data_IF_004953128764
#
_entry.id   IF_004953128764
#
_cell.length_a   1.000
_cell.length_b   1.000
_cell.length_c   1.000
_cell.angle_alpha   90.00
_cell.angle_beta   90.00
_cell.angle_gamma   90.00
#
_symmetry.space_group_name_H-M   'P 1'
#
loop_
_entity.id
_entity.type
_entity.pdbx_description
1 polymer ?
#
# COMPACT_ATOMS: atom_id res chain seq x y z
N UNK A 1 3.39 13.72 -15.48
CA UNK A 1 4.16 13.07 -16.21
C UNK A 1 4.02 11.97 -16.66
N UNK A 2 2.55 11.46 -16.86
CA UNK A 2 2.73 10.42 -17.43
C UNK A 2 3.09 8.76 -17.47
N UNK A 3 4.07 8.70 -16.03
CA UNK A 3 5.08 7.67 -15.78
C UNK A 3 6.12 7.96 -16.47
N UNK A 4 6.82 9.12 -17.06
CA UNK A 4 8.38 9.60 -17.57
C UNK A 4 8.87 10.24 -16.19
N UNK A 5 10.26 9.96 -16.34
CA UNK A 5 11.22 10.62 -15.50
C UNK A 5 11.54 11.76 -16.16
N UNK A 6 11.40 13.11 -15.42
CA UNK A 6 11.90 14.23 -16.15
C UNK A 6 13.37 14.99 -15.58
N UNK A 7 13.92 14.00 -14.55
CA UNK A 7 14.91 14.52 -13.85
C UNK A 7 14.97 12.82 -12.64
N UNK A 8 16.65 13.75 -12.76
CA UNK A 8 17.02 12.38 -11.58
C UNK A 8 18.58 13.06 -11.11
N UNK A 9 18.91 13.35 -10.18
CA UNK A 9 19.92 13.37 -9.69
C UNK A 9 19.95 14.19 -8.07
N UNK A 10 20.95 14.99 -8.13
CA UNK A 10 21.22 15.87 -6.37
C UNK A 10 20.04 16.93 -6.62
N UNK A 11 19.58 17.24 -5.81
CA UNK A 11 18.46 18.52 -5.72
C UNK A 11 19.54 19.62 -5.60
N UNK A 12 20.08 20.17 -5.54
CA UNK A 12 21.14 20.84 -5.17
C UNK A 12 21.18 21.83 -7.22
N UNK A 13 20.85 20.64 -8.15
CA UNK A 13 21.50 20.46 -9.90
C UNK A 13 20.17 21.14 -9.88
N UNK A 14 18.98 20.92 -9.25
CA UNK A 14 17.51 21.03 -10.36
C UNK A 14 17.30 22.07 -10.64
N UNK A 15 17.24 23.16 -9.96
CA UNK A 15 17.25 24.74 -10.06
C UNK A 15 17.99 24.95 -11.39
N UNK A 16 19.03 24.68 -11.71
CA UNK A 16 19.66 24.96 -12.70
C UNK A 16 19.56 24.35 -14.16
N UNK A 17 19.16 23.09 -13.42
CA UNK A 17 18.80 22.02 -14.80
C UNK A 17 16.80 22.91 -15.13
N UNK A 18 16.31 23.34 -14.33
CA UNK A 18 14.96 23.70 -14.47
C UNK A 18 15.10 24.80 -15.57
N UNK A 19 16.14 25.70 -14.88
CA UNK A 19 16.81 26.82 -15.90
C UNK A 19 16.71 27.06 -17.06
N UNK A 20 18.08 25.93 -17.25
CA UNK A 20 18.40 25.36 -18.69
C UNK A 20 16.69 25.16 -19.52
N UNK A 21 16.06 24.78 -19.01
CA UNK A 21 14.90 23.95 -19.77
C UNK A 21 14.24 25.62 -20.25
N UNK A 22 14.43 27.01 -19.31
CA UNK A 22 13.55 27.84 -20.11
C UNK A 22 12.50 28.11 -18.93
N UNK A 23 12.74 27.56 -17.57
CA UNK A 23 11.62 27.73 -16.27
C UNK A 23 12.26 28.86 -15.41
N UNK A 24 11.73 29.84 -15.10
CA UNK A 24 12.09 31.10 -14.42
C UNK A 24 11.77 30.25 -13.00
N UNK A 25 12.81 30.60 -12.14
CA UNK A 25 13.25 30.05 -10.74
C UNK A 25 12.86 31.66 -9.84
N UNK A 26 11.65 31.63 -9.13
CA UNK A 26 11.18 33.07 -8.70
C UNK A 26 12.47 33.54 -7.33
N UNK A 27 12.81 34.27 -6.92
CA UNK A 27 13.66 34.65 -5.49
C UNK A 27 12.96 34.05 -4.77
N UNK A 28 13.66 33.26 -3.70
CA UNK A 28 12.94 32.54 -2.40
C UNK A 28 11.48 31.68 -2.29
N UNK A 29 10.97 31.03 -3.56
CA UNK A 29 10.66 29.90 -3.46
C UNK A 29 11.15 28.53 -3.49
N UNK A 30 10.68 28.09 -3.00
CA UNK A 30 10.89 26.57 -2.58
C UNK A 30 10.88 25.40 -3.68
N UNK A 31 12.51 24.86 -4.06
CA UNK A 31 12.53 24.58 -5.30
C UNK A 31 12.03 23.06 -5.74
N UNK A 32 11.26 22.31 -4.42
CA UNK A 32 10.23 21.38 -5.17
C UNK A 32 9.13 21.47 -4.99
N UNK A 33 8.20 22.42 -4.41
CA UNK A 33 7.10 23.17 -5.17
C UNK A 33 7.02 23.61 -6.38
N UNK A 34 8.23 24.07 -7.39
CA UNK A 34 8.12 24.49 -8.37
C UNK A 34 8.48 23.25 -9.24
N UNK A 35 9.16 22.29 -9.16
CA UNK A 35 9.20 20.95 -9.83
C UNK A 35 8.06 20.33 -9.43
N UNK A 36 6.94 20.32 -8.67
CA UNK A 36 5.63 19.67 -8.57
C UNK A 36 5.08 20.79 -9.39
N UNK A 37 5.07 21.92 -9.75
CA UNK A 37 4.44 23.32 -10.62
C UNK A 37 5.12 22.77 -12.27
N UNK A 38 5.83 22.07 -12.25
CA UNK A 38 6.84 22.16 -13.45
C UNK A 38 5.78 20.38 -14.53
N UNK A 39 5.83 19.59 -13.26
CA UNK A 39 5.58 18.58 -13.50
C UNK A 39 4.24 18.47 -13.83
N UNK A 40 3.06 18.97 -13.28
CA UNK A 40 1.96 19.37 -13.55
C UNK A 40 1.68 19.99 -14.83
N UNK A 41 2.34 21.07 -14.96
CA UNK A 41 2.16 21.39 -16.27
C UNK A 41 2.96 20.51 -17.32
N UNK A 42 4.06 20.18 -17.39
CA UNK A 42 3.97 19.18 -17.81
C UNK A 42 2.77 17.84 -17.75
N UNK A 43 1.89 17.82 -17.33
CA UNK A 43 0.99 16.59 -17.28
C UNK A 43 -0.19 17.11 -18.08
N UNK A 44 -0.60 18.25 -18.11
CA UNK A 44 -1.49 18.97 -19.10
C UNK A 44 -0.80 19.34 -20.64
N UNK A 45 0.23 19.44 -20.81
CA UNK A 45 0.82 19.46 -22.23
C UNK A 45 1.82 18.76 -22.08
N UNK A 46 1.61 17.81 -23.32
CA UNK A 46 2.22 16.55 -23.72
C UNK A 46 3.56 16.92 -24.67
N UNK A 47 3.64 18.70 -25.08
CA UNK A 47 5.40 19.07 -26.02
C UNK A 47 6.01 19.04 -24.63
N UNK A 48 5.39 19.83 -23.57
CA UNK A 48 6.61 20.04 -22.54
C UNK A 48 7.30 18.82 -22.03
N UNK A 49 6.08 17.94 -21.98
CA UNK A 49 6.65 16.81 -21.72
C UNK A 49 7.79 15.74 -22.13
N UNK A 50 7.50 16.25 -23.82
CA UNK A 50 7.84 15.22 -24.54
C UNK A 50 9.67 16.29 -24.73
N UNK A 51 9.56 17.43 -24.40
CA UNK A 51 10.68 18.54 -24.38
C UNK A 51 12.14 18.09 -23.09
N UNK A 52 11.06 18.08 -22.18
CA UNK A 52 11.48 17.72 -20.55
C UNK A 52 12.09 16.02 -20.93
N UNK A 53 11.45 15.39 -21.66
CA UNK A 53 12.06 13.69 -21.25
C UNK A 53 13.16 13.78 -22.34
N UNK A 54 12.98 14.58 -23.42
CA UNK A 54 14.10 14.30 -24.53
C UNK A 54 15.55 14.89 -24.01
N UNK A 55 15.20 16.28 -23.39
CA UNK A 55 16.61 16.93 -22.13
C UNK A 55 17.02 15.71 -21.73
N UNK A 56 16.06 14.96 -20.81
CA UNK A 56 16.79 14.21 -19.41
C UNK A 56 17.34 13.47 -20.27
N UNK A 57 16.73 12.64 -21.50
CA UNK A 57 17.49 11.32 -21.99
C UNK A 57 18.87 11.85 -22.78
N UNK A 58 18.84 13.32 -23.22
CA UNK A 58 20.13 13.60 -23.50
C UNK A 58 21.36 14.09 -22.85
N UNK A 59 20.95 14.32 -21.23
CA UNK A 59 21.38 14.81 -20.19
C UNK A 59 22.42 13.60 -19.89
N UNK A 60 23.93 14.41 -19.59
CA UNK A 60 24.66 13.19 -19.07
C UNK A 60 24.37 12.82 -17.57
N UNK A 61 23.39 13.50 -17.05
CA UNK A 61 22.95 12.48 -15.97
C UNK A 61 22.30 11.17 -16.05
N UNK A 62 21.43 11.49 -16.77
CA UNK A 62 20.74 9.45 -17.44
C UNK A 62 22.15 8.73 -17.75
N UNK A 63 23.09 8.87 -18.66
CA UNK A 63 24.14 8.26 -18.87
C UNK A 63 24.50 8.12 -17.67
N UNK A 64 25.12 8.67 -16.52
CA UNK A 64 25.85 8.39 -15.27
C UNK A 64 24.78 7.49 -14.65
N UNK A 65 23.52 7.58 -14.84
CA UNK A 65 22.80 6.61 -13.59
C UNK A 65 22.65 5.39 -14.47
N UNK A 66 22.44 5.04 -16.03
CA UNK A 66 22.78 3.70 -16.70
C UNK A 66 23.83 3.41 -16.37
N UNK A 67 25.42 4.29 -16.17
CA UNK A 67 26.51 3.28 -15.64
C UNK A 67 26.65 3.07 -14.36
N UNK A 68 25.62 3.35 -13.34
CA UNK A 68 26.18 3.00 -12.22
C UNK A 68 25.12 1.97 -12.38
N UNK A 69 23.86 1.41 -13.03
CA UNK A 69 22.98 0.39 -13.04
C UNK A 69 23.75 -0.79 -13.82
N UNK A 70 24.40 -0.39 -14.63
CA UNK A 70 25.14 -1.49 -15.84
C UNK A 70 26.42 -1.86 -14.63
N UNK A 71 27.01 -0.88 -14.13
CA UNK A 71 28.20 -1.74 -13.26
C UNK A 71 27.54 -2.28 -12.13
N UNK A 72 26.77 -2.06 -11.64
CA UNK A 72 25.87 -2.74 -10.48
C UNK A 72 25.79 -3.95 -10.96
N UNK A 73 25.39 -4.00 -12.12
CA UNK A 73 24.94 -5.70 -12.77
C UNK A 73 25.50 -6.29 -13.04
N UNK A 74 27.19 -5.68 -14.10
CA UNK A 74 28.03 -6.26 -14.04
C UNK A 74 29.14 -7.25 -12.59
N UNK A 75 28.90 -6.02 -11.70
CA UNK A 75 29.46 -6.51 -10.22
C UNK A 75 28.61 -8.24 -9.56
N UNK A 76 27.00 -7.76 -9.82
CA UNK A 76 26.26 -8.75 -9.42
C UNK A 76 26.22 -9.90 -10.59
N UNK A 77 26.69 -10.13 -11.99
CA UNK A 77 26.88 -11.07 -12.13
C UNK A 77 28.03 -11.77 -12.27
N UNK A 78 29.69 -10.89 -11.97
CA UNK A 78 30.82 -11.59 -11.65
C UNK A 78 30.94 -12.26 -10.15
N UNK A 79 29.53 -12.24 -9.11
CA UNK A 79 30.30 -13.05 -7.74
C UNK A 79 28.44 -13.64 -7.23
N UNK A 80 27.97 -13.53 -7.82
CA UNK A 80 26.48 -14.24 -7.24
C UNK A 80 25.55 -15.01 -8.02
N UNK A 81 26.02 -15.92 -9.56
CA UNK A 81 25.16 -17.14 -9.90
C UNK A 81 24.66 -17.96 -8.90
N UNK A 82 25.38 -18.44 -7.79
CA UNK A 82 24.91 -19.00 -6.77
C UNK A 82 24.09 -18.27 -5.43
N UNK A 83 24.07 -16.80 -5.44
CA UNK A 83 24.04 -15.90 -4.05
C UNK A 83 22.72 -15.05 -4.31
N UNK A 84 22.25 -14.67 -5.84
CA UNK A 84 21.30 -13.81 -5.79
C UNK A 84 19.70 -13.88 -5.72
N UNK A 85 20.10 -15.93 -5.33
CA UNK A 85 18.34 -15.55 -5.45
C UNK A 85 18.32 -16.01 -3.28
N UNK A 86 19.04 -14.93 -2.72
CA UNK A 86 18.71 -14.78 -1.46
C UNK A 86 18.56 -13.31 -1.47
N UNK A 87 17.67 -12.75 -2.22
CA UNK A 87 16.98 -11.43 -2.67
C UNK A 87 15.54 -12.06 -2.08
N UNK A 88 14.72 -11.17 -1.55
CA UNK A 88 13.21 -11.93 -1.22
C UNK A 88 13.12 -13.34 -1.48
N UNK A 89 14.01 -14.16 -0.54
CA UNK A 89 13.11 -15.37 0.14
C UNK A 89 12.22 -14.80 1.16
N UNK A 90 11.28 -14.49 1.21
CA UNK A 90 10.32 -14.21 2.19
C UNK A 90 9.62 -15.67 2.30
N UNK A 91 10.20 -16.56 2.39
CA UNK A 91 10.08 -18.15 2.89
C UNK A 91 11.31 -18.83 4.41
N UNK A 92 11.25 -17.64 5.15
CA UNK A 92 11.58 -17.95 6.63
C UNK A 92 10.56 -18.10 7.06
N UNK A 93 9.70 -19.66 6.96
CA UNK A 93 8.73 -19.96 7.79
C UNK A 93 8.20 -19.20 8.96
N UNK A 94 7.48 -18.55 8.74
CA UNK A 94 6.07 -17.57 9.40
C UNK A 94 5.80 -18.34 10.27
N UNK A 95 5.86 -17.73 11.34
CA UNK A 95 4.43 -18.85 12.28
C UNK A 95 3.86 -17.71 12.65
N UNK A 96 2.60 -18.68 11.65
CA UNK A 96 1.36 -17.89 11.89
C UNK A 96 1.06 -17.86 13.05
N UNK A 97 0.76 -18.17 14.20
CA UNK A 97 0.42 -18.26 15.22
C UNK A 97 0.52 -17.43 15.97
N UNK A 98 2.03 -16.93 15.50
CA UNK A 98 2.85 -15.38 16.46
C UNK A 98 2.51 -14.58 15.67
N UNK A 99 2.39 -14.54 13.98
CA UNK A 99 2.01 -13.05 13.44
C UNK A 99 0.15 -12.67 13.77
N UNK A 100 -0.55 -13.89 13.42
CA UNK A 100 -2.07 -14.20 14.18
C UNK A 100 -2.41 -13.57 15.60
N UNK A 101 -1.55 -13.84 16.60
CA UNK A 101 -1.10 -13.25 18.16
C UNK A 101 -1.22 -11.84 17.80
N UNK A 102 -0.04 -10.77 17.08
CA UNK A 102 0.31 -9.55 17.17
C UNK A 102 -0.59 -8.57 16.23
N UNK A 103 -1.13 -9.39 15.30
CA UNK A 103 -1.85 -8.79 14.32
C UNK A 103 -3.70 -8.50 15.46
N UNK A 104 -4.17 -9.87 15.87
CA UNK A 104 -5.07 -9.74 17.02
C UNK A 104 -4.76 -8.54 18.24
N UNK A 105 -3.48 -8.56 18.79
CA UNK A 105 -3.38 -7.58 19.75
C UNK A 105 -3.37 -6.25 19.09
N UNK A 106 -3.00 -5.88 17.52
CA UNK A 106 -3.83 -4.75 17.37
C UNK A 106 -5.18 -4.33 17.17
N UNK A 107 -5.92 -5.15 16.38
CA UNK A 107 -7.04 -5.41 16.20
C UNK A 107 -8.06 -5.01 17.95
N UNK A 108 -7.44 -5.77 18.32
CA UNK A 108 -8.03 -5.92 19.88
C UNK A 108 -8.44 -4.52 20.38
N UNK A 109 -7.16 -4.05 20.20
CA UNK A 109 -6.69 -2.32 20.98
C UNK A 109 -7.52 -1.99 20.51
N UNK A 110 -7.80 -1.65 19.08
CA UNK A 110 -8.82 -0.94 18.33
C UNK A 110 -10.25 -0.95 18.62
N UNK A 111 -10.47 -2.31 18.88
CA UNK A 111 -11.60 -2.59 19.00
C UNK A 111 -12.07 -2.56 20.90
N UNK A 112 -10.97 -2.62 21.71
CA UNK A 112 -11.20 -1.52 23.08
C UNK A 112 -11.22 -0.32 22.97
N UNK A 113 -10.26 0.32 21.98
CA UNK A 113 -10.10 2.01 22.13
C UNK A 113 -12.12 2.39 21.67
N UNK A 114 -13.06 1.73 20.62
CA UNK A 114 -13.91 1.81 20.03
C UNK A 114 -15.09 0.62 20.17
N UNK A 115 -15.83 1.30 21.79
CA UNK A 115 -16.15 -0.03 22.11
C UNK A 115 -17.87 -0.03 21.47
N UNK A 116 -18.26 0.94 20.69
CA UNK A 116 -19.72 0.94 20.69
C UNK A 116 -20.06 -0.05 19.54
N UNK A 117 -19.54 -0.03 18.51
CA UNK A 117 -20.35 -1.33 17.66
C UNK A 117 -20.66 -2.55 18.02
N UNK A 118 -19.25 -2.91 18.75
CA UNK A 118 -18.58 -4.52 19.36
C UNK A 118 -19.55 -4.67 20.66
N UNK A 119 -19.65 -3.33 21.06
CA UNK A 119 -20.77 -3.84 22.85
C UNK A 119 -21.88 -4.25 22.61
N UNK A 120 -22.88 -3.31 21.38
CA UNK A 120 -23.93 -3.04 20.67
C UNK A 120 -24.54 -4.59 20.62
N UNK A 121 -23.67 -5.35 19.60
CA UNK A 121 -23.70 -6.68 18.73
C UNK A 121 -23.75 -7.29 19.99
N UNK A 122 -22.94 -7.17 20.73
CA UNK A 122 -23.04 -8.61 22.20
C UNK A 122 -24.16 -8.24 22.75
N UNK A 123 -24.33 -7.23 23.14
CA UNK A 123 -25.68 -7.13 23.72
C UNK A 123 -27.21 -7.28 22.93
N UNK A 124 -27.37 -6.89 21.99
CA UNK A 124 -28.44 -7.87 21.41
C UNK A 124 -28.05 -9.15 20.81
N UNK A 125 -27.23 -9.82 20.67
CA UNK A 125 -26.82 -11.53 21.27
C UNK A 125 -26.85 -11.69 22.98
N UNK A 126 -27.02 -11.40 23.54
CA UNK A 126 -27.50 -11.54 24.73
C UNK A 126 -28.84 -11.45 25.28
N UNK A 127 -29.52 -10.86 24.35
CA UNK A 127 -30.58 -10.17 25.05
C UNK A 127 -32.00 -11.09 24.22
N UNK A 128 -30.90 -11.64 22.60
CA UNK A 128 -31.85 -12.66 21.58
C UNK A 128 -31.52 -14.00 22.81
N UNK A 129 -30.62 -14.69 23.02
CA UNK A 129 -30.12 -15.69 23.72
C UNK A 129 -30.67 -15.83 24.97
N UNK A 130 -31.31 -14.65 26.03
CA UNK A 130 -32.10 -14.77 27.35
C UNK A 130 -33.48 -15.31 26.56
N UNK A 131 -33.90 -14.64 25.72
CA UNK A 131 -35.67 -14.59 25.34
C UNK A 131 -35.48 -15.79 24.79
N UNK A 132 -34.43 -16.34 23.84
CA UNK A 132 -34.69 -17.95 23.55
C UNK A 132 -34.40 -18.87 24.59
N UNK A 133 -33.67 -18.31 25.77
CA UNK A 133 -33.51 -19.44 27.02
C UNK A 133 -34.35 -19.91 27.66
N UNK A 134 -34.74 -18.81 27.63
CA UNK A 134 -36.24 -18.81 28.34
C UNK A 134 -38.11 -19.13 27.60
N UNK A 135 -37.88 -18.79 26.69
CA UNK A 135 -38.64 -19.87 25.66
C UNK A 135 -38.64 -20.99 25.97
N UNK A 136 -37.55 -21.39 25.34
CA UNK A 136 -36.96 -22.90 25.36
C UNK A 136 -36.98 -23.53 26.64
N UNK A 137 -36.79 -22.79 28.16
CA UNK A 137 -36.85 -23.18 29.26
C UNK A 137 -37.37 -24.31 29.85
N UNK A 138 -39.02 -23.94 29.52
CA UNK A 138 -39.92 -24.41 29.89
C UNK A 138 -40.63 -25.13 29.23
N UNK A 139 -39.56 -26.12 27.51
CA UNK A 139 -40.08 -27.03 26.94
C UNK A 139 -40.11 -28.18 27.91
N UNK A 140 -41.10 -28.56 28.55
CA UNK A 140 -41.38 -29.98 29.38
C UNK A 140 -40.53 -30.89 28.56
N UNK A 141 -39.95 -32.26 28.88
CA UNK A 141 -38.82 -33.09 29.02
C UNK A 141 -39.94 -34.26 28.04
N UNK A 142 -41.02 -34.33 27.79
CA UNK A 142 -42.24 -35.23 27.24
C UNK A 142 -42.85 -34.72 25.95
N UNK A 143 -42.37 -34.00 25.26
CA UNK A 143 -43.16 -33.79 24.12
C UNK A 143 -41.80 -34.80 23.09
N UNK A 144 -42.25 -35.80 22.23
CA UNK A 144 -41.46 -36.52 21.28
C UNK A 144 -41.41 -35.65 19.96
N UNK A 145 -40.75 -35.33 19.26
CA UNK A 145 -39.99 -34.82 18.60
C UNK A 145 -40.92 -33.74 17.56
N UNK A 146 -40.87 -32.56 17.51
CA UNK A 146 -41.55 -31.78 16.30
C UNK A 146 -40.63 -31.96 15.21
N UNK A 147 -40.41 -32.65 14.32
CA UNK A 147 -39.90 -33.01 13.27
C UNK A 147 -40.65 -32.62 11.96
N UNK A 148 -41.84 -31.97 12.45
CA UNK A 148 -43.06 -31.56 11.61
C UNK A 148 -43.31 -30.42 10.81
N UNK A 149 -41.88 -29.64 11.18
CA UNK A 149 -41.66 -28.34 10.33
C UNK A 149 -40.39 -28.20 9.50
N UNK A 150 -39.40 -29.74 9.65
CA UNK A 150 -38.42 -29.65 8.49
C UNK A 150 -38.20 -30.32 7.17
N UNK A 151 -40.02 -30.48 6.64
CA UNK A 151 -40.35 -31.18 5.65
C UNK A 151 -41.08 -30.04 5.07
N UNK A 152 -40.44 -29.21 4.26
CA UNK A 152 -41.19 -28.41 3.42
C UNK A 152 -42.33 -28.59 2.65
N UNK A 153 -43.30 -29.01 2.52
CA UNK A 153 -44.55 -29.03 1.16
C UNK A 153 -44.25 -28.69 0.12
N UNK A 154 -43.63 -29.88 -0.85
CA UNK A 154 -44.15 -29.70 -2.47
C UNK A 154 -45.04 -29.61 -2.44
#
# INVERSE_FOLDING_TARGET
>A
CKGQCIYQGPPGNVASYLQAQGFEIPPNNNIADIALDVSIEANENDEILKNLCTAYMNSPMRKNVLDMLTNQNDMISSTNVENHQHLYEINAARSGIREIFYLSQRTLRVVRRRPTLAFAQISVSVILGLLVGTVFFDLEKTTDPGVSNRLGRC
#
